data_IF_862728417386
#
_entry.id   IF_862728417386
#
_cell.length_a   1.000
_cell.length_b   1.000
_cell.length_c   1.000
_cell.angle_alpha   90.00
_cell.angle_beta   90.00
_cell.angle_gamma   90.00
#
_symmetry.space_group_name_H-M   'P 1'
#
loop_
_entity.id
_entity.type
_entity.pdbx_description
1 polymer ?
#
# COMPACT_ATOMS: atom_id res chain seq x y z
N UNK A 1 24.25 -5.12 10.71
CA UNK A 1 23.50 -4.05 9.91
C UNK A 1 24.22 -4.83 8.56
N UNK A 2 22.96 -5.55 7.78
CA UNK A 2 23.52 -5.24 6.35
C UNK A 2 22.76 -4.56 5.52
N UNK A 3 24.13 -3.92 4.68
CA UNK A 3 23.76 -3.01 3.52
C UNK A 3 23.36 -3.58 2.40
N UNK A 4 22.33 -3.20 2.20
CA UNK A 4 21.85 -3.83 0.78
C UNK A 4 22.49 -3.50 -0.11
N UNK A 5 22.78 -4.28 -1.44
CA UNK A 5 23.78 -3.73 -2.80
C UNK A 5 23.08 -2.15 -3.39
N UNK A 6 23.31 -1.19 -3.61
CA UNK A 6 22.60 -0.26 -4.17
C UNK A 6 22.53 -0.91 -5.97
N UNK A 7 22.39 -2.15 -6.34
CA UNK A 7 22.12 -2.50 -7.55
C UNK A 7 21.30 -3.04 -7.53
N UNK A 8 19.73 -3.57 -6.97
CA UNK A 8 19.20 -4.47 -7.25
C UNK A 8 18.12 -3.85 -8.18
N UNK A 9 17.65 -4.49 -9.55
CA UNK A 9 16.59 -3.95 -9.85
C UNK A 9 15.46 -4.48 -10.34
N UNK A 10 15.38 -5.04 -8.49
CA UNK A 10 14.19 -5.97 -8.18
C UNK A 10 12.75 -5.02 -8.34
N UNK A 11 12.44 -4.19 -8.29
CA UNK A 11 11.07 -3.50 -8.10
C UNK A 11 10.59 -3.13 -9.67
N UNK A 12 9.93 -3.69 -10.82
CA UNK A 12 9.32 -3.31 -11.96
C UNK A 12 8.86 -1.66 -11.77
N UNK A 13 9.28 -1.10 -13.05
CA UNK A 13 9.12 0.41 -12.96
C UNK A 13 7.63 0.57 -12.89
N UNK A 14 6.95 -0.57 -13.42
CA UNK A 14 5.42 0.05 -13.01
C UNK A 14 5.27 -0.02 -11.34
N UNK A 15 5.76 -0.76 -10.46
CA UNK A 15 5.46 -0.58 -9.22
C UNK A 15 6.18 1.19 -8.76
N UNK A 16 7.14 1.04 -9.01
CA UNK A 16 7.83 2.71 -8.56
C UNK A 16 7.05 3.72 -9.41
N UNK A 17 6.42 3.37 -10.55
CA UNK A 17 5.42 4.66 -10.68
C UNK A 17 4.44 4.61 -10.09
N UNK A 18 3.78 3.19 -10.00
CA UNK A 18 2.54 3.55 -8.86
C UNK A 18 2.49 4.03 -7.41
N UNK A 19 3.94 3.65 -6.79
CA UNK A 19 4.45 4.21 -6.15
C UNK A 19 4.93 5.84 -5.66
N UNK A 20 4.85 6.96 -6.99
CA UNK A 20 5.02 7.96 -7.19
C UNK A 20 3.57 8.44 -7.50
N UNK A 21 2.75 7.76 -7.82
CA UNK A 21 1.12 8.18 -8.20
C UNK A 21 0.35 8.69 -7.10
N UNK A 22 0.35 9.53 -6.00
CA UNK A 22 0.00 10.12 -4.54
C UNK A 22 -2.25 9.28 -5.38
N UNK A 23 -2.41 10.28 -6.20
CA UNK A 23 -3.78 10.07 -6.56
C UNK A 23 -4.18 8.31 -6.69
N UNK A 24 -3.24 7.16 -7.09
CA UNK A 24 -3.82 6.06 -6.87
C UNK A 24 -3.56 5.30 -6.04
N UNK A 25 -2.50 5.64 -4.94
CA UNK A 25 -2.30 5.49 -3.58
C UNK A 25 -3.74 5.78 -3.00
N UNK A 26 -4.10 7.41 -2.62
CA UNK A 26 -5.53 7.74 -2.49
C UNK A 26 -6.19 7.07 -2.56
N UNK A 27 -6.97 6.61 -3.87
CA UNK A 27 -7.64 5.75 -4.07
C UNK A 27 -7.16 4.23 -3.58
N UNK A 28 -5.94 3.44 -3.61
CA UNK A 28 -6.32 2.28 -3.13
C UNK A 28 -6.27 2.05 -1.29
N UNK A 29 -5.80 3.47 -0.69
CA UNK A 29 -6.43 3.55 0.69
C UNK A 29 -7.99 3.83 0.93
N UNK A 30 -8.62 4.16 0.04
CA UNK A 30 -10.47 4.21 0.07
C UNK A 30 -10.42 3.02 -0.31
N UNK A 31 -10.28 2.38 -1.15
CA UNK A 31 -10.55 1.08 -1.35
C UNK A 31 -10.52 -0.23 -0.51
N UNK A 32 -9.22 0.03 0.39
CA UNK A 32 -8.82 -0.86 1.93
C UNK A 32 -10.15 -0.36 2.69
N UNK A 33 -10.21 1.13 2.94
CA UNK A 33 -11.05 1.89 3.80
C UNK A 33 -12.53 1.09 3.52
N UNK A 34 -12.67 0.50 2.80
CA UNK A 34 -13.97 0.10 2.24
C UNK A 34 -14.24 -2.00 2.84
N UNK A 35 -13.28 -2.15 2.68
CA UNK A 35 -13.20 -3.65 3.35
C UNK A 35 -12.82 -4.10 2.04
N UNK A 36 -12.14 -3.38 0.54
CA UNK A 36 -11.76 -4.52 -0.55
C UNK A 36 -10.33 -4.65 -0.56
N UNK A 37 -9.96 -5.57 -1.05
CA UNK A 37 -8.55 -6.03 -1.18
C UNK A 37 -8.21 -5.24 -2.43
N UNK A 38 -6.60 -4.60 -2.54
CA UNK A 38 -6.12 -3.79 -3.32
C UNK A 38 -4.80 -5.01 -4.16
N UNK A 39 -4.97 -5.07 -5.49
CA UNK A 39 -3.77 -6.01 -6.52
C UNK A 39 -3.35 -4.80 -7.20
N UNK A 40 -2.01 -4.60 -7.39
CA UNK A 40 -1.46 -4.17 -8.35
C UNK A 40 -0.39 -5.28 -9.24
N UNK A 41 -0.93 -5.67 -10.18
CA UNK A 41 0.20 -6.24 -11.07
C UNK A 41 1.06 -5.27 -11.63
N UNK A 42 2.24 -5.91 -12.60
CA UNK A 42 3.47 -5.24 -12.69
C UNK A 42 4.01 -6.70 -13.48
N UNK A 43 4.99 -6.26 -14.61
CA UNK A 43 5.45 -7.15 -15.93
C UNK A 43 6.71 -6.17 -16.42
N UNK A 44 7.83 -7.17 -15.87
CA UNK A 44 9.04 -6.56 -16.77
C UNK A 44 9.62 -7.79 -18.06
N UNK A 45 11.19 -7.71 -18.14
CA UNK A 45 11.70 -8.59 -18.65
C UNK A 45 11.78 -10.41 -17.74
N UNK A 46 12.03 -10.08 -16.74
CA UNK A 46 12.09 -11.23 -16.09
C UNK A 46 11.03 -11.94 -15.10
N UNK A 47 10.00 -11.65 -15.13
CA UNK A 47 8.52 -12.65 -14.90
C UNK A 47 7.31 -11.03 -14.29
N UNK A 48 6.16 -11.66 -13.93
CA UNK A 48 5.64 -11.16 -13.50
C UNK A 48 5.27 -10.87 -11.93
N UNK A 49 4.57 -9.79 -11.47
CA UNK A 49 4.29 -9.59 -9.89
C UNK A 49 2.76 -9.59 -9.70
N UNK A 50 3.03 -9.58 -8.45
CA UNK A 50 1.99 -9.10 -7.68
C UNK A 50 2.23 -8.65 -6.46
N UNK A 51 2.20 -7.26 -6.14
CA UNK A 51 1.84 -6.67 -4.98
C UNK A 51 0.25 -6.48 -4.97
N UNK A 52 0.07 -7.52 -3.21
CA UNK A 52 -1.66 -7.49 -2.97
C UNK A 52 -1.54 -7.03 -1.31
N UNK A 53 -2.52 -5.95 -1.14
CA UNK A 53 -2.83 -5.57 0.24
C UNK A 53 -4.66 -6.34 0.51
N UNK A 54 -4.45 -6.98 1.81
CA UNK A 54 -6.20 -7.20 2.22
C UNK A 54 -6.33 -6.07 3.34
N UNK A 55 -7.55 -5.59 3.48
CA UNK A 55 -7.78 -4.77 4.58
C UNK A 55 -7.82 -5.46 6.16
N UNK A 56 -7.18 -5.52 6.76
CA UNK A 56 -7.31 -6.07 7.95
C UNK A 56 -8.50 -5.66 8.60
N UNK A 57 -9.05 -6.26 9.11
CA UNK A 57 -10.34 -5.78 9.98
C UNK A 57 -9.75 -5.55 11.46
N UNK A 58 -9.70 -3.52 11.30
CA UNK A 58 -9.33 -3.37 12.03
C UNK A 58 -10.36 -3.24 12.95
N UNK A 59 -10.70 -3.92 13.77
CA UNK A 59 -11.71 -3.62 14.97
C UNK A 59 -11.23 -1.96 15.55
N UNK A 60 -11.55 -0.66 14.75
CA UNK A 60 -11.66 0.24 15.29
C UNK A 60 -12.14 0.36 16.85
N UNK A 61 -11.75 0.35 18.36
CA UNK A 61 -12.96 0.33 19.30
C UNK A 61 -12.93 1.40 19.31
N UNK A 62 -14.14 1.77 19.51
CA UNK A 62 -15.18 3.23 19.21
C UNK A 62 -14.00 4.29 20.28
N UNK A 63 -13.44 3.88 21.61
CA UNK A 63 -12.48 4.01 22.05
C UNK A 63 -11.24 5.40 21.44
N UNK A 64 -10.68 4.60 19.99
CA UNK A 64 -9.98 5.32 19.47
C UNK A 64 -10.77 6.45 18.49
N UNK A 65 -11.81 6.23 18.28
CA UNK A 65 -12.48 7.36 17.19
C UNK A 65 -13.06 8.90 18.51
N UNK A 66 -13.11 8.14 19.81
CA UNK A 66 -13.62 9.52 20.85
C UNK A 66 -12.49 10.10 21.39
N UNK A 67 -11.37 9.54 21.16
CA UNK A 67 -9.62 10.52 21.56
C UNK A 67 -9.01 11.13 20.21
N UNK A 68 -9.88 11.20 18.97
CA UNK A 68 -9.50 12.25 18.08
C UNK A 68 -10.44 13.63 18.08
N UNK A 69 -11.67 13.42 19.52
CA UNK A 69 -12.55 14.54 19.18
C UNK A 69 -12.16 15.38 20.60
N UNK A 70 -11.74 14.78 21.46
CA UNK A 70 -11.78 15.34 22.81
C UNK A 70 -10.20 16.43 22.82
N UNK A 71 -9.83 16.38 21.75
CA UNK A 71 -8.76 17.31 21.78
C UNK A 71 -9.45 18.93 20.99
N UNK A 72 -9.92 19.61 21.00
CA UNK A 72 -10.50 20.66 20.36
C UNK A 72 -10.84 21.59 22.02
#
# INVERSE_FOLDING_TARGET
>A
MTRMPDGLPDVPQQLRDWRADDDRQAAALAQLARGDPVKIYAADHTGRYCLAAWPVALRISLSDLLTVRATV
#
